data_IF_230014711771
#
_entry.id   IF_230014711771
#
_cell.length_a   1.000
_cell.length_b   1.000
_cell.length_c   1.000
_cell.angle_alpha   90.00
_cell.angle_beta   90.00
_cell.angle_gamma   90.00
#
_symmetry.space_group_name_H-M   'P 1'
#
loop_
_entity.id
_entity.type
_entity.pdbx_description
1 polymer ?
#
# COMPACT_ATOMS: atom_id res chain seq x y z
N UNK A 1 -11.29 0.27 -4.18
CA UNK A 1 -10.67 -1.28 -4.50
C UNK A 1 -10.42 -1.53 -2.95
N UNK A 2 -10.80 -3.00 -2.93
CA UNK A 2 -9.92 -3.72 -1.76
C UNK A 2 -9.38 -5.30 -2.23
N UNK A 3 -8.40 -4.94 -1.86
CA UNK A 3 -7.07 -6.04 -2.48
C UNK A 3 -6.59 -6.81 -0.80
N UNK A 4 -6.68 -7.85 -1.00
CA UNK A 4 -6.25 -9.00 0.30
C UNK A 4 -4.86 -9.33 0.21
N UNK A 5 -4.15 -9.60 0.78
CA UNK A 5 -2.88 -10.10 1.14
C UNK A 5 -2.66 -11.12 2.07
N UNK A 6 -1.16 -11.63 2.81
CA UNK A 6 -0.65 -12.77 3.77
C UNK A 6 -1.34 -12.10 4.70
N UNK A 7 -0.88 -10.48 5.25
CA UNK A 7 -0.92 -10.52 6.71
C UNK A 7 -2.10 -8.95 6.80
N UNK A 8 -3.10 -9.48 5.73
CA UNK A 8 -4.47 -8.49 5.98
C UNK A 8 -4.79 -8.20 4.52
N UNK A 9 -5.42 -6.71 4.68
CA UNK A 9 -5.97 -6.24 3.48
C UNK A 9 -6.02 -4.56 3.14
N UNK A 10 -5.70 -4.20 2.24
CA UNK A 10 -5.89 -2.97 1.79
C UNK A 10 -6.65 -2.57 1.31
N UNK A 11 -7.53 -1.07 1.67
CA UNK A 11 -8.65 -0.37 0.85
C UNK A 11 -8.16 0.54 0.34
N UNK A 12 -8.38 0.84 -0.80
CA UNK A 12 -7.74 1.83 -1.63
C UNK A 12 -8.81 3.05 -2.22
N UNK A 13 -8.50 3.91 -2.23
CA UNK A 13 -9.62 4.65 -3.16
C UNK A 13 -8.71 5.84 -4.33
N UNK A 14 -9.14 6.67 -4.92
CA UNK A 14 -8.19 7.75 -5.74
C UNK A 14 -7.64 8.87 -4.69
N UNK A 15 -8.52 8.91 -3.60
CA UNK A 15 -7.36 9.61 -2.46
C UNK A 15 -6.59 9.15 -1.73
N UNK A 16 -6.81 8.54 -0.74
CA UNK A 16 -5.81 7.10 0.58
C UNK A 16 -5.89 6.36 -0.10
N UNK A 17 -5.16 5.34 0.40
CA UNK A 17 -4.69 3.85 1.27
C UNK A 17 -4.82 3.95 2.57
N UNK A 18 -5.82 2.41 3.00
CA UNK A 18 -5.87 2.01 4.04
C UNK A 18 -5.48 0.76 4.19
N UNK A 19 -4.25 0.36 5.00
CA UNK A 19 -4.09 -0.99 5.05
C UNK A 19 -4.39 -1.58 6.59
N UNK A 20 -5.27 -2.24 6.65
CA UNK A 20 -5.51 -3.69 8.14
C UNK A 20 -4.36 -4.63 8.46
N UNK A 21 -3.88 -4.55 9.06
CA UNK A 21 -3.36 -6.11 9.33
C UNK A 21 -3.69 -6.77 10.45
N UNK A 22 -4.09 -8.02 9.93
CA UNK A 22 -4.90 -9.00 10.52
C UNK A 22 -4.02 -9.96 11.36
N UNK A 23 -4.18 -9.79 13.17
CA UNK A 23 -3.50 -10.33 13.85
C UNK A 23 -4.18 -10.08 15.55
N UNK A 24 -3.90 -10.82 16.13
CA UNK A 24 -4.08 -10.65 17.76
C UNK A 24 -4.69 -9.05 17.66
N UNK A 25 -3.53 -8.01 17.68
CA UNK A 25 -3.68 -6.67 17.57
C UNK A 25 -4.22 -6.12 16.46
N UNK A 26 -5.18 -5.37 16.11
CA UNK A 26 -5.59 -5.19 15.12
C UNK A 26 -4.84 -3.74 14.59
N UNK A 27 -3.71 -3.24 13.92
CA UNK A 27 -2.66 -2.60 13.11
C UNK A 27 -3.68 -1.49 12.17
N UNK A 28 -4.45 -0.87 12.24
CA UNK A 28 -4.32 0.30 10.96
C UNK A 28 -3.01 1.15 10.59
N UNK A 29 -2.59 1.48 9.17
CA UNK A 29 -2.20 2.41 8.93
C UNK A 29 -2.97 3.14 7.60
N UNK A 30 -2.53 4.39 7.71
CA UNK A 30 -3.21 5.28 6.54
C UNK A 30 -2.46 6.43 5.61
N UNK A 31 -2.62 6.61 4.59
CA UNK A 31 -1.48 7.77 3.87
C UNK A 31 -2.24 8.11 2.90
N UNK A 32 -2.21 9.55 2.62
CA UNK A 32 -2.87 9.87 1.12
C UNK A 32 -1.81 9.44 0.26
N UNK A 33 -2.71 9.55 -1.44
CA UNK A 33 -2.15 8.82 -2.38
C UNK A 33 -0.78 9.60 -3.02
N UNK A 34 -1.16 10.85 -2.74
CA UNK A 34 0.25 11.81 -2.88
C UNK A 34 1.82 11.50 -2.05
N UNK A 35 1.44 11.10 -0.85
CA UNK A 35 2.41 10.46 0.57
C UNK A 35 3.03 8.75 -0.29
N UNK A 36 2.37 8.26 -1.05
CA UNK A 36 3.05 6.73 -1.49
C UNK A 36 4.20 6.75 -2.40
N UNK A 37 5.03 5.98 -2.17
CA UNK A 37 5.30 5.43 -3.50
C UNK A 37 5.01 4.25 -3.51
N UNK A 38 5.26 3.40 -4.77
CA UNK A 38 5.24 1.97 -4.77
C UNK A 38 6.26 1.07 -5.46
N UNK A 39 6.81 0.39 -4.53
CA UNK A 39 8.48 0.04 -5.43
C UNK A 39 8.13 -1.67 -6.04
N UNK A 40 8.63 -1.78 -7.29
CA UNK A 40 8.49 -2.91 -8.20
C UNK A 40 9.74 -3.77 -7.58
N UNK A 41 9.26 -5.06 -7.98
CA UNK A 41 10.81 -5.74 -7.69
C UNK A 41 10.68 -6.00 -6.18
N UNK A 42 10.02 -5.24 -5.11
CA UNK A 42 10.29 -5.91 -3.96
C UNK A 42 9.10 -6.15 -3.44
N UNK A 43 8.25 -5.55 -4.30
CA UNK A 43 6.24 -5.61 -3.65
C UNK A 43 6.52 -4.81 -2.25
N UNK A 44 6.94 -3.75 -2.29
CA UNK A 44 6.73 -2.65 -1.08
C UNK A 44 5.90 -1.53 -1.57
N UNK A 45 4.91 -0.97 -0.95
CA UNK A 45 3.94 0.35 -0.21
C UNK A 45 4.71 0.90 0.44
N UNK A 46 5.42 2.47 0.51
CA UNK A 46 6.28 3.48 1.34
C UNK A 46 5.38 4.10 1.41
N UNK A 47 5.04 4.69 2.87
CA UNK A 47 4.49 5.83 2.75
C UNK A 47 5.48 6.90 3.11
N UNK A 48 5.50 8.02 2.88
CA UNK A 48 6.25 9.33 3.52
C UNK A 48 5.44 10.96 3.44
N UNK A 49 6.01 11.30 4.17
CA UNK A 49 4.98 12.45 4.61
C UNK A 49 5.48 13.41 6.25
N UNK A 50 4.78 14.24 6.50
CA UNK A 50 5.55 15.38 7.85
C UNK A 50 5.87 14.79 9.23
N UNK A 51 5.36 13.39 9.14
CA UNK A 51 5.16 13.14 10.49
C UNK A 51 5.26 11.25 10.44
N UNK A 52 5.00 11.14 9.13
CA UNK A 52 4.48 9.73 9.09
C UNK A 52 5.69 8.98 7.68
N UNK A 53 6.28 7.78 8.46
CA UNK A 53 7.08 6.98 7.61
C UNK A 53 6.27 5.33 7.60
N UNK A 54 6.08 4.59 7.19
CA UNK A 54 5.93 3.23 6.95
C UNK A 54 5.57 2.44 5.69
N UNK A 55 6.51 1.38 5.82
CA UNK A 55 6.31 0.59 4.84
C UNK A 55 5.56 -0.82 4.85
N UNK A 56 5.24 -1.63 3.96
CA UNK A 56 4.73 -2.40 4.09
C UNK A 56 4.84 -3.70 2.72
N UNK A 57 5.01 -4.72 2.98
CA UNK A 57 5.61 -5.46 1.56
C UNK A 57 3.94 -6.22 0.83
N UNK A 58 3.91 -6.14 0.21
CA UNK A 58 2.38 -7.23 -0.64
C UNK A 58 3.06 -8.77 -0.72
N UNK A 59 2.38 -10.05 -0.87
CA UNK A 59 2.85 -10.75 -1.28
C UNK A 59 3.16 -11.31 -2.96
N UNK A 60 2.55 -10.61 -3.78
CA UNK A 60 2.92 -10.06 -5.24
C UNK A 60 2.81 -9.29 -6.04
N UNK A 61 3.32 -8.89 -7.31
CA UNK A 61 3.92 -8.04 -8.50
C UNK A 61 1.93 -8.00 -8.37
N UNK A 62 1.45 -8.38 -8.91
CA UNK A 62 -0.08 -8.44 -9.53
C UNK A 62 -0.62 -7.43 -8.32
N UNK A 63 -0.98 -7.39 -6.88
CA UNK A 63 -1.39 -6.66 -5.76
C UNK A 63 -1.11 -5.11 -5.69
N UNK A 64 0.38 -5.21 -6.35
CA UNK A 64 0.78 -3.91 -6.33
C UNK A 64 0.43 -3.31 -7.98
N UNK A 65 0.26 -3.90 -9.06
CA UNK A 65 -0.35 -3.78 -9.92
C UNK A 65 -1.71 -2.99 -10.06
N UNK A 66 -2.35 -4.14 -8.76
CA UNK A 66 -3.72 -3.77 -9.23
C UNK A 66 -3.73 -1.99 -8.29
N UNK A 67 -3.05 -2.03 -7.10
CA UNK A 67 -3.18 -1.19 -6.08
C UNK A 67 -2.97 0.06 -6.97
N UNK A 68 -1.62 0.35 -7.85
CA UNK A 68 -1.13 0.99 -8.88
C UNK A 68 -2.20 1.54 -10.08
N UNK A 69 -2.94 0.74 -10.64
CA UNK A 69 -4.13 0.68 -11.18
C UNK A 69 -5.56 2.09 -10.48
N UNK A 70 -5.81 1.27 -9.33
CA UNK A 70 -6.75 2.09 -8.69
C UNK A 70 -6.50 3.43 -7.96
N UNK A 71 -4.84 3.73 -7.72
CA UNK A 71 -4.74 5.19 -6.97
C UNK A 71 -3.95 5.92 -8.09
N UNK A 72 -3.92 4.94 -9.56
CA UNK A 72 -3.16 6.39 -10.68
C UNK A 72 -2.00 6.75 -10.36
N UNK A 73 -1.12 5.90 -9.69
CA UNK A 73 0.61 6.55 -9.61
C UNK A 73 1.68 5.42 -9.97
N UNK A 74 2.68 5.57 -10.53
CA UNK A 74 3.54 4.52 -10.95
C UNK A 74 4.08 3.94 -10.17
N UNK A 75 4.17 2.65 -10.43
CA UNK A 75 5.30 1.73 -9.86
C UNK A 75 6.87 2.30 -10.28
N UNK A 76 7.96 2.63 -9.14
CA UNK A 76 9.18 2.94 -9.43
C UNK A 76 9.70 1.42 -9.34
N UNK A 77 10.82 1.36 -10.11
CA UNK A 77 11.90 0.43 -10.32
C UNK A 77 13.42 1.12 -9.84
N UNK A 78 14.14 0.37 -9.20
CA UNK A 78 15.41 0.62 -9.08
C UNK A 78 16.61 0.00 -9.86
#
# INVERSE_FOLDING_TARGET
MIITFSQGKIIATQYEVVIRIEGDCRIMMQAQVDELTLIGGANVITAVGSGLNWSVKLDTDQQLQQLAAEIGIAITHY
#
